data_IF_749746167810
#
_entry.id   IF_749746167810
#
_cell.length_a   1.000
_cell.length_b   1.000
_cell.length_c   1.000
_cell.angle_alpha   90.00
_cell.angle_beta   90.00
_cell.angle_gamma   90.00
#
_symmetry.space_group_name_H-M   'P 1'
#
loop_
_entity.id
_entity.type
_entity.pdbx_description
1 polymer ?
#
# COMPACT_ATOMS: atom_id res chain seq x y z
N UNK A 1 15.71 -17.79 -2.06
CA UNK A 1 13.79 -18.15 -1.81
C UNK A 1 13.83 -18.61 -0.63
N UNK A 2 14.66 -19.94 0.25
CA UNK A 2 14.70 -20.55 1.64
C UNK A 2 14.17 -19.61 2.07
N UNK A 3 15.15 -18.53 2.63
CA UNK A 3 14.71 -17.46 3.77
C UNK A 3 13.45 -16.83 4.10
N UNK A 4 12.94 -16.48 2.78
CA UNK A 4 11.56 -15.73 2.28
C UNK A 4 10.27 -16.68 2.50
N UNK A 5 10.77 -18.03 2.22
CA UNK A 5 9.50 -19.09 2.36
C UNK A 5 9.95 -19.26 4.26
N UNK A 6 10.99 -18.95 5.25
CA UNK A 6 10.93 -19.30 6.41
C UNK A 6 10.34 -18.09 7.10
N UNK A 7 10.22 -16.98 6.72
CA UNK A 7 9.45 -15.51 7.26
C UNK A 7 8.19 -15.55 6.76
N UNK A 8 7.49 -16.09 5.67
CA UNK A 8 6.09 -16.53 5.32
C UNK A 8 5.51 -17.58 6.54
N UNK A 9 6.28 -18.79 6.72
CA UNK A 9 6.00 -19.72 7.77
C UNK A 9 5.90 -19.21 8.94
N UNK A 10 6.73 -18.39 9.70
CA UNK A 10 6.94 -17.53 10.61
C UNK A 10 6.08 -16.69 11.01
N UNK A 11 5.25 -15.88 9.94
CA UNK A 11 3.93 -14.76 10.05
C UNK A 11 2.68 -15.79 10.12
N UNK A 12 2.85 -16.80 9.06
CA UNK A 12 1.75 -17.72 8.99
C UNK A 12 1.53 -18.57 10.88
N UNK A 13 2.69 -18.91 11.18
CA UNK A 13 2.31 -19.31 12.43
C UNK A 13 1.96 -18.36 13.69
N UNK A 14 2.39 -17.17 13.26
CA UNK A 14 1.84 -16.22 14.20
C UNK A 14 0.01 -15.50 13.91
N UNK A 15 -0.29 -16.55 13.41
CA UNK A 15 -1.71 -15.94 13.51
C UNK A 15 -2.57 -16.32 14.36
N UNK A 16 -2.38 -17.66 14.57
CA UNK A 16 -3.22 -18.97 15.62
C UNK A 16 -3.66 -18.00 16.88
N UNK A 17 -4.05 -16.83 17.34
CA UNK A 17 -4.22 -16.02 18.26
C UNK A 17 -4.86 -14.93 18.25
N UNK A 18 -5.25 -14.40 17.44
CA UNK A 18 -6.10 -13.16 17.18
C UNK A 18 -7.74 -13.87 16.92
N UNK A 19 -8.63 -13.44 18.04
CA UNK A 19 -10.02 -14.00 18.29
C UNK A 19 -11.11 -12.74 17.51
N UNK A 20 -11.93 -13.41 17.16
CA UNK A 20 -13.44 -11.98 17.05
C UNK A 20 -13.08 -11.04 17.70
N UNK A 21 -13.34 -9.75 16.62
CA UNK A 21 -13.80 -8.74 17.40
C UNK A 21 -14.20 -7.90 16.00
N UNK A 22 -15.00 -7.46 16.02
CA UNK A 22 -15.91 -6.41 14.47
C UNK A 22 -15.52 -5.04 15.66
N UNK A 23 -14.59 -4.31 14.46
CA UNK A 23 -14.16 -3.14 14.35
C UNK A 23 -13.34 -3.16 12.97
N UNK A 24 -13.80 -2.31 11.74
CA UNK A 24 -12.59 -2.13 11.17
C UNK A 24 -11.85 -0.88 11.53
N UNK A 25 -10.37 -1.64 11.82
CA UNK A 25 -9.33 -1.19 12.61
C UNK A 25 -8.52 -0.75 11.23
N UNK A 26 -8.71 0.29 10.95
CA UNK A 26 -8.08 1.04 9.45
C UNK A 26 -6.72 0.98 9.68
N UNK A 27 -5.83 0.32 10.46
CA UNK A 27 -4.36 0.38 10.37
C UNK A 27 -3.96 -1.52 10.54
N UNK A 28 -4.59 -2.17 10.40
CA UNK A 28 -4.27 -3.83 9.69
C UNK A 28 -3.62 -3.77 8.58
N UNK A 29 -2.16 -3.68 8.04
CA UNK A 29 -1.73 -4.18 7.18
C UNK A 29 -1.58 -5.44 7.37
N UNK A 30 -2.31 -5.73 6.02
CA UNK A 30 -2.78 -6.99 5.60
C UNK A 30 -1.14 -7.89 5.43
N UNK A 31 -1.06 -8.90 6.07
CA UNK A 31 -0.08 -9.82 5.62
C UNK A 31 0.56 -9.91 4.27
N UNK A 32 0.10 -9.98 3.06
CA UNK A 32 0.59 -10.03 2.12
C UNK A 32 1.08 -8.56 1.86
N UNK A 33 0.83 -7.22 1.97
CA UNK A 33 2.07 -6.00 2.01
C UNK A 33 2.95 -6.05 2.80
N UNK A 34 3.17 -6.52 4.37
CA UNK A 34 4.64 -7.03 4.67
C UNK A 34 5.15 -7.26 3.60
N UNK A 35 4.82 -8.80 3.35
CA UNK A 35 5.78 -9.70 2.43
C UNK A 35 5.79 -8.30 1.19
N UNK A 36 5.07 -7.89 0.48
CA UNK A 36 5.81 -7.37 -0.52
C UNK A 36 6.50 -6.14 -0.39
N UNK A 37 6.24 -5.54 0.97
CA UNK A 37 7.61 -4.72 1.40
C UNK A 37 8.42 -5.27 1.63
N UNK A 38 8.58 -6.17 2.13
CA UNK A 38 9.94 -6.70 2.33
C UNK A 38 10.63 -7.38 1.43
N UNK A 39 10.26 -7.41 0.26
CA UNK A 39 10.54 -7.90 -1.17
C UNK A 39 11.18 -6.71 -1.69
N UNK A 40 10.24 -5.78 -1.99
CA UNK A 40 10.42 -4.36 -2.59
C UNK A 40 12.18 -3.96 -1.75
N UNK A 41 11.97 -3.58 -0.34
CA UNK A 41 13.11 -3.30 0.24
C UNK A 41 14.69 -4.25 -0.40
N UNK A 42 13.99 -5.54 -0.21
CA UNK A 42 15.56 -6.40 -1.17
C UNK A 42 15.58 -5.92 -2.05
N UNK A 43 14.60 -6.04 -3.00
CA UNK A 43 14.97 -5.29 -4.12
C UNK A 43 15.82 -4.68 -4.59
N UNK A 44 15.32 -3.44 -3.76
CA UNK A 44 16.09 -1.72 -4.08
C UNK A 44 17.78 -2.23 -3.39
N UNK A 45 18.03 -3.05 -2.11
CA UNK A 45 19.31 -3.27 -2.52
C UNK A 45 20.11 -3.51 -2.86
N UNK A 46 19.30 -4.41 -3.87
CA UNK A 46 20.38 -5.37 -4.61
C UNK A 46 20.67 -4.75 -6.14
N UNK A 47 19.64 -3.58 -6.57
CA UNK A 47 19.66 -2.74 -7.58
C UNK A 47 20.15 -1.74 -7.28
N UNK A 48 21.75 -1.38 -7.88
CA UNK A 48 22.32 -0.31 -7.47
C UNK A 48 22.39 0.88 -8.78
N UNK A 49 21.12 1.08 -9.57
CA UNK A 49 20.97 1.51 -10.21
C UNK A 49 19.16 1.21 -10.75
N UNK A 50 18.27 2.20 -10.18
CA UNK A 50 17.00 2.40 -10.24
C UNK A 50 15.92 1.29 -9.69
N UNK A 51 15.09 1.55 -8.85
CA UNK A 51 14.09 0.80 -8.40
C UNK A 51 12.59 0.68 -9.18
N UNK A 52 12.16 -0.26 -9.67
CA UNK A 52 10.28 -0.09 -10.05
C UNK A 52 9.98 -0.62 -9.20
N UNK A 53 9.52 0.36 -8.18
CA UNK A 53 8.35 0.60 -7.08
C UNK A 53 7.25 -0.64 -7.69
N UNK A 54 6.17 -1.37 -6.80
CA UNK A 54 5.01 -1.67 -6.70
C UNK A 54 4.07 -1.10 -6.81
N UNK A 55 3.11 -0.79 -7.58
CA UNK A 55 2.00 0.15 -6.96
C UNK A 55 1.33 0.40 -5.89
N UNK A 56 1.28 -0.95 -5.44
CA UNK A 56 0.42 -0.79 -3.86
C UNK A 56 1.52 -0.10 -2.75
N UNK A 57 2.51 -0.30 -2.64
CA UNK A 57 3.29 0.40 -2.08
C UNK A 57 4.08 1.70 -2.08
N UNK A 58 3.63 2.36 -3.82
CA UNK A 58 3.56 3.37 -4.22
C UNK A 58 2.50 4.24 -3.51
N UNK A 59 0.99 3.95 -3.86
CA UNK A 59 -0.15 4.37 -3.09
C UNK A 59 -0.24 4.33 -1.54
N UNK A 60 0.48 3.44 -0.65
CA UNK A 60 0.67 3.57 0.40
C UNK A 60 1.76 5.03 1.01
N UNK A 61 3.20 4.94 0.40
CA UNK A 61 3.78 6.25 0.51
C UNK A 61 3.06 7.29 -0.34
N UNK A 62 2.17 7.32 -1.29
CA UNK A 62 1.32 8.72 -0.83
C UNK A 62 0.70 8.75 -0.20
N UNK A 63 -0.17 7.65 0.52
CA UNK A 63 -1.07 8.14 1.72
C UNK A 63 -0.46 8.68 3.13
N UNK A 64 1.01 8.49 3.20
CA UNK A 64 1.85 8.43 4.01
C UNK A 64 1.93 10.28 3.57
N UNK A 65 2.83 9.99 2.51
CA UNK A 65 2.94 11.81 2.03
C UNK A 65 2.17 12.54 1.90
N UNK A 66 0.63 12.63 1.67
CA UNK A 66 -0.54 13.36 1.64
C UNK A 66 -0.91 13.65 3.11
N UNK A 67 -1.05 12.81 4.32
CA UNK A 67 -1.32 12.70 5.58
C UNK A 67 -0.02 13.78 6.57
N UNK A 68 1.21 13.67 6.17
CA UNK A 68 2.42 14.08 6.63
C UNK A 68 3.35 13.56 6.24
N UNK A 69 4.13 14.91 5.37
CA UNK A 69 5.31 15.18 4.46
C UNK A 69 6.90 14.88 5.84
N UNK A 70 6.60 15.35 6.48
CA UNK A 70 7.95 15.07 7.61
C UNK A 70 7.70 13.58 8.25
N UNK A 71 6.61 12.98 8.28
CA UNK A 71 6.68 11.55 9.02
C UNK A 71 7.19 10.21 7.76
N UNK A 72 6.45 11.15 6.58
CA UNK A 72 7.07 9.94 5.36
C UNK A 72 8.70 10.42 5.40
N UNK A 73 9.65 11.68 5.43
CA UNK A 73 10.78 11.63 5.67
C UNK A 73 11.47 11.30 6.81
N UNK A 74 11.10 11.14 7.88
CA UNK A 74 11.38 10.20 8.71
C UNK A 74 11.53 8.83 8.59
N UNK A 75 10.44 8.05 7.71
CA UNK A 75 10.34 6.62 7.88
C UNK A 75 11.68 6.16 6.65
N UNK A 76 11.68 7.10 5.79
CA UNK A 76 12.65 6.94 4.34
C UNK A 76 14.24 7.47 5.03
N UNK A 77 14.26 7.71 6.03
CA UNK A 77 15.60 7.23 6.99
C UNK A 77 16.31 6.19 7.52
N UNK A 78 15.20 5.29 7.56
CA UNK A 78 15.04 3.76 8.13
C UNK A 78 14.72 3.14 6.83
N UNK A 79 14.12 3.37 6.06
CA UNK A 79 13.38 2.23 5.08
C UNK A 79 13.54 2.81 3.81
N UNK A 80 14.45 2.52 2.78
CA UNK A 80 14.02 2.35 1.01
C UNK A 80 13.12 2.47 0.79
N UNK A 81 12.71 3.88 0.85
CA UNK A 81 11.47 4.16 0.09
C UNK A 81 11.29 5.06 -1.41
N UNK A 82 10.68 5.10 -2.42
CA UNK A 82 10.64 6.18 -3.32
C UNK A 82 11.10 7.32 -3.07
N UNK A 83 11.92 8.04 -3.94
CA UNK A 83 11.97 9.80 -3.55
C UNK A 83 11.01 10.84 -4.01
N UNK A 84 10.56 11.45 -3.37
CA UNK A 84 9.55 12.46 -3.20
C UNK A 84 9.34 12.62 -5.16
N UNK A 85 10.38 13.13 -5.87
CA UNK A 85 9.95 12.97 -7.10
C UNK A 85 9.26 12.13 -7.91
N UNK A 86 9.39 10.58 -7.44
CA UNK A 86 8.51 9.60 -8.19
C UNK A 86 7.38 9.63 -7.48
N UNK A 87 7.20 10.24 -5.81
CA UNK A 87 5.57 10.23 -5.58
C UNK A 87 4.99 10.98 -6.77
N UNK A 88 5.37 12.68 -6.83
CA UNK A 88 5.32 13.34 -7.84
C UNK A 88 4.34 12.93 -8.69
N UNK A 89 5.15 11.97 -9.51
CA UNK A 89 5.32 11.49 -10.64
C UNK A 89 3.70 10.81 -11.16
N UNK A 90 3.95 10.14 -9.91
CA UNK A 90 2.56 9.11 -9.42
C UNK A 90 1.07 10.13 -9.25
N UNK A 91 1.42 10.93 -8.23
CA UNK A 91 0.33 11.50 -7.77
C UNK A 91 -0.52 12.71 -8.90
N UNK A 92 0.61 12.96 -9.93
CA UNK A 92 0.45 14.17 -11.32
C UNK A 92 -0.27 13.05 -12.46
N UNK A 93 -0.68 12.02 -12.34
CA UNK A 93 -0.80 11.03 -13.08
C UNK A 93 -1.94 11.06 -13.20
N UNK A 94 -2.75 10.99 -11.93
CA UNK A 94 -4.12 11.11 -11.75
C UNK A 94 -4.50 13.19 -12.27
N UNK A 95 -4.90 13.28 -13.15
CA UNK A 95 -5.82 14.32 -13.39
C UNK A 95 -7.03 14.90 -13.27
N UNK A 96 -7.42 15.16 -11.84
CA UNK A 96 -8.42 15.41 -11.78
C UNK A 96 -8.87 16.79 -13.41
N UNK A 97 -9.52 16.69 -14.15
CA UNK A 97 -10.05 17.20 -14.44
C UNK A 97 -11.30 17.86 -14.00
N UNK A 98 -10.98 19.74 -13.64
CA UNK A 98 -12.63 20.24 -13.04
C UNK A 98 -13.63 20.12 -14.27
N UNK A 99 -14.40 19.51 -13.39
CA UNK A 99 -16.36 19.52 -13.76
C UNK A 99 -16.46 17.40 -12.64
N UNK A 100 -17.38 17.16 -13.51
CA UNK A 100 -17.72 16.19 -13.04
C UNK A 100 -17.00 15.63 -13.75
N UNK A 101 -16.41 14.21 -12.77
CA UNK A 101 -15.54 13.06 -13.56
C UNK A 101 -16.39 11.91 -13.47
N UNK A 102 -17.45 11.65 -14.80
CA UNK A 102 -18.18 10.82 -14.37
C UNK A 102 -17.85 9.37 -14.29
N UNK A 103 -16.61 9.44 -14.43
CA UNK A 103 -16.00 7.69 -14.53
C UNK A 103 -16.02 7.66 -13.38
N UNK A 104 -15.21 8.20 -12.15
CA UNK A 104 -14.89 8.36 -10.66
C UNK A 104 -16.48 8.09 -10.24
N UNK A 105 -17.33 8.68 -10.38
CA UNK A 105 -19.21 8.66 -10.49
C UNK A 105 -19.02 7.31 -10.60
N UNK A 106 -19.04 6.69 -11.83
CA UNK A 106 -19.77 5.19 -11.98
C UNK A 106 -18.73 4.49 -11.75
N UNK A 107 -17.30 4.61 -11.41
CA UNK A 107 -16.91 3.44 -10.04
C UNK A 107 -17.44 3.82 -8.03
N UNK A 108 -18.13 4.87 -8.14
CA UNK A 108 -18.03 5.05 -6.55
C UNK A 108 -19.95 3.60 -6.79
N UNK A 109 -20.29 4.29 -7.56
CA UNK A 109 -22.04 3.68 -7.81
C UNK A 109 -21.57 2.25 -7.82
N UNK A 110 -20.85 1.78 -8.83
CA UNK A 110 -20.46 0.25 -8.82
C UNK A 110 -19.93 -0.49 -7.58
N UNK A 111 -19.42 0.31 -6.79
CA UNK A 111 -18.98 -0.42 -5.52
C UNK A 111 -19.61 0.08 -4.39
N UNK A 112 -21.00 0.92 -4.15
CA UNK A 112 -22.04 0.93 -3.76
C UNK A 112 -22.99 0.10 -3.97
N UNK A 113 -23.18 -0.34 -5.35
CA UNK A 113 -23.93 -1.17 -5.88
C UNK A 113 -23.74 -2.84 -5.49
N UNK A 114 -22.18 -2.61 -5.20
CA UNK A 114 -22.03 -4.25 -5.12
C UNK A 114 -21.71 -4.58 -3.69
N UNK A 115 -21.64 -3.41 -2.80
CA UNK A 115 -21.95 -3.44 -1.07
C UNK A 115 -23.31 -3.49 -1.02
N UNK A 116 -23.97 -3.17 -1.47
CA UNK A 116 -26.00 -3.53 -1.26
C UNK A 116 -26.18 -4.91 -1.74
N UNK A 117 -25.41 -5.23 -2.20
CA UNK A 117 -25.86 -7.07 -2.63
C UNK A 117 -24.96 -7.89 -1.70
N UNK A 118 -24.74 -7.88 -1.11
CA UNK A 118 -23.95 -8.62 -0.11
C UNK A 118 -24.33 -8.18 1.48
N UNK A 119 -25.49 -7.77 1.82
CA UNK A 119 -26.06 -7.42 3.08
C UNK A 119 -27.47 -7.87 2.79
N UNK A 120 -27.73 -8.97 1.78
CA UNK A 120 -28.73 -9.65 2.31
C UNK A 120 -28.37 -11.47 1.60
#
# INVERSE_FOLDING_TARGET
EARLDLLRRALLSAEVGIGDAAAVDDTEFSLEFVCLLAEEQLGSLKSGKGHRWHPALIRWCISIFTRSKGAYMVLRRSLRLPCIRTLHKHINKTKLRPGIVSEHIINITKQAWQAGESDC
#
